data_IF_139287686687
#
_entry.id   IF_139287686687
#
_cell.length_a   1.000
_cell.length_b   1.000
_cell.length_c   1.000
_cell.angle_alpha   90.00
_cell.angle_beta   90.00
_cell.angle_gamma   90.00
#
_symmetry.space_group_name_H-M   'P 1'
#
loop_
_entity.id
_entity.type
_entity.pdbx_description
1 polymer ?
#
# COMPACT_ATOMS: atom_id res chain seq x y z
N UNK A 1 4.10 37.59 20.84
CA UNK A 1 2.69 37.91 19.97
C UNK A 1 1.91 37.27 20.47
N UNK A 2 0.77 37.97 20.22
CA UNK A 2 -0.88 37.30 21.43
C UNK A 2 -1.75 37.36 20.16
N UNK A 3 -2.01 36.21 20.22
CA UNK A 3 -2.95 35.44 19.44
C UNK A 3 -4.35 35.91 19.51
N UNK A 4 -4.58 37.32 18.57
CA UNK A 4 -6.23 38.06 18.98
C UNK A 4 -7.54 37.11 19.65
N UNK A 5 -8.37 37.11 20.27
CA UNK A 5 -9.27 36.63 20.41
C UNK A 5 -9.62 36.37 19.15
N UNK A 6 -10.47 37.24 18.17
CA UNK A 6 -11.34 36.73 17.03
C UNK A 6 -9.88 35.34 16.47
N UNK A 7 -8.83 35.77 16.07
CA UNK A 7 -8.33 34.02 15.87
C UNK A 7 -8.51 33.04 15.96
N UNK A 8 -8.38 32.93 17.41
CA UNK A 8 -8.92 31.95 18.32
C UNK A 8 -10.38 31.75 17.65
N UNK A 9 -11.20 32.13 17.94
CA UNK A 9 -12.60 31.96 17.08
C UNK A 9 -12.88 31.06 15.59
N UNK A 10 -12.13 32.23 15.29
CA UNK A 10 -11.92 31.36 13.94
C UNK A 10 -11.30 29.93 13.34
N UNK A 11 -10.52 29.78 14.02
CA UNK A 11 -9.62 28.82 14.48
C UNK A 11 -10.47 27.48 14.82
N UNK A 12 -11.07 28.16 15.92
CA UNK A 12 -12.04 26.56 16.37
C UNK A 12 -13.14 26.36 15.97
N UNK A 13 -13.80 27.40 14.94
CA UNK A 13 -15.13 27.17 14.04
C UNK A 13 -14.68 26.69 12.30
N UNK A 14 -13.29 26.88 12.32
CA UNK A 14 -12.58 25.68 10.93
C UNK A 14 -12.99 24.42 11.20
N UNK A 15 -11.85 24.30 12.54
CA UNK A 15 -11.91 22.61 12.95
C UNK A 15 -12.84 22.26 13.28
N UNK A 16 -14.08 22.54 13.38
CA UNK A 16 -15.36 21.93 13.62
C UNK A 16 -16.37 22.05 12.09
N UNK A 17 -16.16 22.98 11.37
CA UNK A 17 -16.32 22.41 9.83
C UNK A 17 -15.68 21.43 9.06
N UNK A 18 -14.54 21.28 9.66
CA UNK A 18 -13.36 19.56 8.49
C UNK A 18 -14.25 18.79 9.66
N UNK A 19 -14.68 18.26 10.88
CA UNK A 19 -15.04 17.45 11.00
C UNK A 19 -16.77 17.33 10.73
N UNK A 20 -17.26 18.21 10.61
CA UNK A 20 -18.73 17.78 9.79
C UNK A 20 -18.53 17.48 8.91
N UNK A 21 -17.46 18.22 7.79
CA UNK A 21 -16.88 17.26 6.56
C UNK A 21 -16.08 16.08 6.25
N UNK A 22 -16.10 15.58 7.30
CA UNK A 22 -15.44 14.20 7.76
C UNK A 22 -16.56 13.23 8.00
N UNK A 23 -17.64 13.46 8.66
CA UNK A 23 -18.65 13.16 9.04
C UNK A 23 -19.66 12.41 7.74
N UNK A 24 -19.79 13.93 6.93
CA UNK A 24 -20.38 13.52 5.57
C UNK A 24 -19.59 12.18 4.91
N UNK A 25 -18.19 12.33 4.68
CA UNK A 25 -17.61 11.58 3.73
C UNK A 25 -17.83 10.18 4.39
N UNK A 26 -17.63 9.90 5.26
CA UNK A 26 -17.63 8.44 5.98
C UNK A 26 -19.41 8.05 6.09
N UNK A 27 -20.64 9.11 5.96
CA UNK A 27 -22.08 8.57 5.43
C UNK A 27 -22.27 8.50 4.07
N UNK A 28 -20.85 8.78 2.97
CA UNK A 28 -20.94 9.15 1.66
C UNK A 28 -20.14 7.68 1.58
N UNK A 29 -19.34 7.58 2.04
CA UNK A 29 -18.88 6.07 1.92
C UNK A 29 -19.67 4.74 2.41
N UNK A 30 -20.29 4.73 3.34
CA UNK A 30 -21.65 4.04 3.63
C UNK A 30 -23.00 3.53 2.84
N UNK A 31 -23.27 4.85 2.09
CA UNK A 31 -24.71 4.75 1.07
C UNK A 31 -23.59 4.69 0.13
N UNK A 32 -22.37 4.44 -0.31
CA UNK A 32 -21.80 4.18 -1.97
C UNK A 32 -22.02 2.67 -2.19
N UNK A 33 -22.86 2.46 -3.45
CA UNK A 33 -23.40 1.23 -4.37
C UNK A 33 -21.53 0.38 -4.62
N UNK A 34 -21.16 -0.19 -4.16
CA UNK A 34 -20.26 -0.77 -4.52
C UNK A 34 -20.34 -2.28 -5.07
N UNK A 35 -22.04 -2.77 -5.23
CA UNK A 35 -22.03 -3.49 -5.97
C UNK A 35 -22.68 -3.47 -7.41
N UNK A 36 -22.60 -2.04 -7.71
CA UNK A 36 -23.38 -1.92 -9.31
C UNK A 36 -22.15 -0.86 -9.99
N UNK A 37 -21.14 -0.61 -8.90
CA UNK A 37 -19.80 -0.39 -9.39
C UNK A 37 -18.96 -1.21 -10.18
N UNK A 38 -18.80 -1.53 -11.76
CA UNK A 38 -17.91 -2.74 -12.90
C UNK A 38 -16.82 -2.31 -12.03
N UNK A 39 -16.15 -1.20 -12.60
CA UNK A 39 -14.79 -1.03 -12.04
C UNK A 39 -14.19 -1.55 -10.93
N UNK A 40 -14.94 -1.26 -9.71
CA UNK A 40 -15.15 -1.45 -8.70
C UNK A 40 -14.95 -3.07 -8.33
N UNK A 41 -16.33 -4.03 -8.77
CA UNK A 41 -16.50 -5.46 -9.36
C UNK A 41 -15.34 -6.24 -10.00
N UNK A 42 -14.98 -5.78 -11.29
CA UNK A 42 -13.98 -6.12 -11.86
C UNK A 42 -12.74 -6.05 -11.11
N UNK A 43 -11.86 -5.31 -10.43
CA UNK A 43 -11.00 -5.15 -9.62
C UNK A 43 -11.25 -6.49 -8.82
N UNK A 44 -12.30 -6.43 -7.67
CA UNK A 44 -12.24 -7.12 -6.29
C UNK A 44 -12.67 -8.38 -7.12
N UNK A 45 -12.47 -9.16 -8.33
CA UNK A 45 -12.74 -10.81 -8.84
C UNK A 45 -10.78 -11.17 -8.43
N UNK A 46 -10.24 -10.00 -9.03
CA UNK A 46 -8.87 -10.29 -8.58
C UNK A 46 -8.64 -10.38 -7.78
N UNK A 47 -8.87 -9.85 -6.73
CA UNK A 47 -8.49 -10.17 -4.92
C UNK A 47 -9.49 -11.18 -4.51
N UNK A 48 -10.91 -11.79 -4.75
CA UNK A 48 -10.96 -12.49 -4.17
C UNK A 48 -10.47 -13.76 -5.01
N UNK A 49 -10.06 -13.50 -6.21
CA UNK A 49 -9.30 -15.08 -7.06
C UNK A 49 -7.35 -15.33 -6.56
N UNK A 50 -7.10 -14.42 -5.58
CA UNK A 50 -6.09 -14.46 -5.05
C UNK A 50 -5.98 -15.05 -3.31
N UNK A 51 -7.21 -14.68 -2.82
CA UNK A 51 -7.54 -15.14 -1.50
C UNK A 51 -8.26 -16.55 -1.34
N UNK A 52 -8.83 -16.93 -2.49
CA UNK A 52 -9.32 -18.12 -2.50
C UNK A 52 -9.20 -19.06 -1.19
N UNK A 53 -8.15 -19.36 -1.02
CA UNK A 53 -6.70 -20.52 -0.36
C UNK A 53 -7.47 -20.02 1.22
N UNK A 54 -7.28 -18.79 1.71
CA UNK A 54 -7.70 -18.19 2.63
C UNK A 54 -9.14 -18.50 3.63
N UNK A 55 -9.25 -18.30 4.66
CA UNK A 55 -10.23 -18.35 5.51
C UNK A 55 -11.31 -17.23 5.24
N UNK A 56 -12.75 -18.08 5.32
CA UNK A 56 -13.68 -16.49 5.03
C UNK A 56 -13.63 -15.39 5.94
N UNK A 57 -13.39 -14.92 7.02
CA UNK A 57 -12.63 -13.93 7.96
C UNK A 57 -11.82 -13.10 6.94
N UNK A 58 -10.63 -13.80 6.52
CA UNK A 58 -9.48 -13.02 5.91
C UNK A 58 -9.95 -12.51 4.23
N UNK A 59 -10.88 -13.35 3.53
CA UNK A 59 -11.83 -12.76 2.34
C UNK A 59 -12.23 -11.70 2.86
N UNK A 60 -13.33 -11.48 3.96
CA UNK A 60 -13.77 -10.77 3.96
C UNK A 60 -13.34 -9.24 4.62
N UNK A 61 -12.33 -9.37 5.58
CA UNK A 61 -10.99 -8.06 5.44
C UNK A 61 -10.42 -7.41 4.18
N UNK A 62 -10.15 -8.66 3.27
CA UNK A 62 -9.77 -8.52 2.37
C UNK A 62 -10.49 -7.23 1.16
N UNK A 63 -11.94 -7.45 1.16
CA UNK A 63 -13.30 -7.02 0.53
C UNK A 63 -13.39 -5.84 1.06
N UNK A 64 -12.98 -5.30 2.39
CA UNK A 64 -13.77 -4.52 3.05
C UNK A 64 -12.26 -3.51 2.96
N UNK A 65 -10.64 -4.02 2.87
CA UNK A 65 -9.82 -2.99 3.00
C UNK A 65 -10.18 -2.24 1.24
N UNK A 66 -10.41 -3.57 0.70
CA UNK A 66 -10.92 -3.00 -0.85
C UNK A 66 -11.90 -1.79 -1.13
N UNK A 67 -12.66 -2.20 -0.37
CA UNK A 67 -13.84 -0.76 -0.50
C UNK A 67 -13.11 0.71 -0.28
N UNK A 68 -12.00 0.46 1.33
CA UNK A 68 -11.64 1.76 1.39
C UNK A 68 -10.68 2.23 0.79
N UNK A 69 -10.05 1.43 0.08
CA UNK A 69 -8.60 1.96 -0.77
C UNK A 69 -9.64 2.58 -2.07
N UNK A 70 -10.87 2.07 -2.30
CA UNK A 70 -11.42 2.04 -3.89
C UNK A 70 -11.33 3.52 -3.61
N UNK A 71 -12.60 3.71 -2.86
CA UNK A 71 -13.29 5.05 -2.37
C UNK A 71 -12.16 6.07 -1.78
N UNK A 72 -10.90 6.02 -1.38
CA UNK A 72 -9.77 6.71 -0.75
C UNK A 72 -9.56 7.39 -2.17
N UNK A 73 -9.11 6.41 -3.16
CA UNK A 73 -7.95 6.58 -4.05
C UNK A 73 -9.07 7.25 -5.24
N UNK A 74 -10.47 6.97 -5.57
CA UNK A 74 -10.87 7.03 -6.55
C UNK A 74 -12.10 8.13 -6.52
N UNK A 75 -12.84 8.23 -5.16
CA UNK A 75 -13.80 8.95 -5.42
C UNK A 75 -13.41 10.15 -4.20
N UNK A 76 -13.02 9.98 -3.36
CA UNK A 76 -12.63 11.00 -2.07
C UNK A 76 -11.74 10.59 -1.24
N UNK A 77 -10.71 11.20 -0.89
CA UNK A 77 -9.60 10.62 0.36
C UNK A 77 -10.26 10.93 1.58
N UNK A 78 -10.07 9.91 2.15
CA UNK A 78 -10.30 10.30 4.19
C UNK A 78 -9.80 9.11 4.60
N UNK A 79 -9.74 9.34 5.93
CA UNK A 79 -9.02 8.72 7.14
C UNK A 79 -9.68 7.82 7.54
N UNK A 80 -9.24 6.22 7.02
CA UNK A 80 -9.55 5.31 7.37
C UNK A 80 -9.37 5.13 8.79
N UNK A 81 -8.96 5.62 9.64
CA UNK A 81 -8.34 5.37 11.15
C UNK A 81 -9.78 5.91 11.75
N UNK A 82 -10.14 7.46 11.31
CA UNK A 82 -11.40 7.81 12.12
C UNK A 82 -12.50 7.13 11.63
N UNK A 83 -12.77 6.86 10.33
CA UNK A 83 -13.86 6.44 9.82
C UNK A 83 -14.15 5.18 11.12
N UNK A 84 -13.23 4.57 11.35
CA UNK A 84 -13.73 3.04 12.03
C UNK A 84 -13.89 3.28 13.48
N UNK A 85 -12.83 4.81 13.72
CA UNK A 85 -13.52 4.90 15.20
C UNK A 85 -15.18 5.68 15.25
N UNK A 86 -15.26 6.59 14.59
CA UNK A 86 -16.34 6.95 14.31
C UNK A 86 -17.95 5.87 14.13
N UNK A 87 -17.42 5.10 13.89
CA UNK A 87 -18.08 3.46 13.53
C UNK A 87 -18.45 3.12 14.30
N UNK A 88 -17.54 2.94 15.49
CA UNK A 88 -17.44 2.24 16.72
C UNK A 88 -18.50 3.16 18.06
N UNK A 89 -17.93 4.28 17.82
CA UNK A 89 -18.63 5.42 18.52
C UNK A 89 -20.33 5.01 17.97
N UNK A 90 -20.90 5.17 16.67
CA UNK A 90 -22.21 4.76 16.36
C UNK A 90 -22.44 3.84 16.68
N UNK A 91 -21.92 2.52 16.79
CA UNK A 91 -22.23 1.13 17.31
C UNK A 91 -23.12 1.38 18.65
N UNK A 92 -21.92 1.54 19.44
CA UNK A 92 -22.08 1.96 20.79
C UNK A 92 -24.20 2.92 21.38
N UNK A 93 -24.09 3.32 20.46
CA UNK A 93 -25.01 4.72 20.27
C UNK A 93 -26.59 4.29 19.80
N UNK A 94 -26.51 3.05 18.90
CA UNK A 94 -27.60 2.16 18.20
C UNK A 94 -27.88 0.65 18.79
N UNK A 95 -27.44 0.29 20.07
CA UNK A 95 -27.49 -0.58 21.24
C UNK A 95 -28.37 -0.46 22.60
N UNK A 96 -28.80 0.79 22.42
CA UNK A 96 -29.96 1.44 23.39
C UNK A 96 -31.54 1.02 23.10
N UNK A 97 -31.81 0.37 21.97
CA UNK A 97 -33.57 0.25 21.42
C UNK A 97 -33.46 -1.03 21.24
N UNK A 98 -33.25 -2.18 21.77
CA UNK A 98 -33.54 -3.71 21.54
C UNK A 98 -33.44 -4.55 22.85
N UNK A 99 -33.42 -4.70 24.31
CA UNK A 99 -33.74 -6.01 24.90
C UNK A 99 -32.82 -6.30 25.50
N UNK A 100 -32.61 -6.26 27.19
CA UNK A 100 -32.64 -6.96 27.75
C UNK A 100 -31.59 -7.56 28.47
N UNK A 101 -30.51 -7.16 29.71
CA UNK A 101 -29.89 -7.83 30.84
C UNK A 101 -29.56 -9.04 30.42
N UNK A 102 -28.11 -9.47 30.81
CA UNK A 102 -27.65 -9.86 32.50
C UNK A 102 -26.29 -9.07 32.55
N UNK A 103 -26.43 -8.80 33.34
CA UNK A 103 -25.48 -7.68 34.60
C UNK A 103 -24.34 -9.05 34.87
N UNK A 104 -23.26 -8.46 35.27
CA UNK A 104 -22.04 -9.01 36.15
C UNK A 104 -20.53 -9.31 35.83
N UNK A 105 -19.34 -8.48 36.47
CA UNK A 105 -19.32 -7.46 37.51
C UNK A 105 -18.11 -6.25 37.25
N UNK A 106 -17.79 -5.23 37.75
CA UNK A 106 -17.30 -4.52 37.76
C UNK A 106 -16.33 -4.83 39.00
N UNK A 107 -14.77 -5.09 39.19
CA UNK A 107 -13.79 -4.93 40.05
C UNK A 107 -12.45 -4.47 39.41
N UNK A 108 -12.73 -2.70 40.11
CA UNK A 108 -10.75 -2.55 39.93
C UNK A 108 -10.22 -2.69 41.19
N UNK A 109 -9.20 -3.43 40.97
CA UNK A 109 -7.93 -3.36 41.82
C UNK A 109 -6.65 -3.70 41.11
N UNK A 110 -5.84 -1.98 41.49
CA UNK A 110 -4.44 -1.48 41.32
C UNK A 110 -3.47 -2.58 42.24
N UNK A 111 -3.13 -3.63 42.13
CA UNK A 111 -1.67 -3.55 42.47
C UNK A 111 0.11 -4.13 41.67
N UNK A 112 1.02 -3.34 42.18
CA UNK A 112 1.87 -3.42 41.13
C UNK A 112 2.75 -4.47 41.48
N UNK A 113 3.89 -4.83 40.95
CA UNK A 113 4.69 -5.57 41.32
C UNK A 113 5.08 -7.52 40.93
N UNK A 114 6.21 -7.46 39.99
CA UNK A 114 6.87 -8.64 39.63
C UNK A 114 6.02 -9.85 40.18
N UNK A 115 6.46 -10.50 38.77
CA UNK A 115 7.38 -11.73 38.95
C UNK A 115 7.16 -13.08 37.25
N UNK A 116 8.16 -13.48 36.82
CA UNK A 116 8.39 -14.03 35.67
C UNK A 116 8.11 -15.41 35.69
N UNK A 117 7.35 -16.03 34.78
CA UNK A 117 6.95 -17.64 34.68
C UNK A 117 6.67 -17.89 33.48
N UNK A 118 7.56 -18.18 32.58
CA UNK A 118 7.31 -19.15 31.11
C UNK A 118 6.51 -20.07 31.30
N UNK A 119 5.47 -20.43 30.23
CA UNK A 119 5.87 -21.46 29.39
C UNK A 119 5.02 -21.86 28.25
N UNK A 120 5.81 -22.05 27.15
CA UNK A 120 4.99 -22.10 26.09
C UNK A 120 4.14 -23.22 25.54
N UNK A 121 3.49 -23.07 24.71
CA UNK A 121 2.98 -24.34 24.09
C UNK A 121 1.98 -23.64 22.83
N UNK A 122 3.59 -23.99 21.62
CA UNK A 122 3.29 -23.44 19.91
C UNK A 122 2.97 -25.23 19.76
N UNK A 123 1.97 -25.79 19.08
CA UNK A 123 2.06 -27.14 18.34
C UNK A 123 1.59 -26.71 17.04
N UNK A 124 2.59 -27.37 16.14
CA UNK A 124 2.56 -27.40 14.53
C UNK A 124 2.78 -28.65 13.73
N UNK A 125 1.73 -29.33 13.41
CA UNK A 125 1.53 -30.70 12.78
C UNK A 125 2.35 -30.55 11.45
N UNK A 126 3.23 -31.22 11.14
CA UNK A 126 3.30 -31.06 9.52
C UNK A 126 3.16 -32.06 8.65
N UNK A 127 3.27 -31.79 7.36
CA UNK A 127 3.12 -32.74 5.92
C UNK A 127 4.03 -32.00 5.11
N UNK A 128 4.42 -32.75 4.22
CA UNK A 128 5.27 -32.70 3.31
C UNK A 128 5.63 -33.65 1.96
N UNK A 129 5.65 -33.25 0.45
CA UNK A 129 7.27 -32.33 0.56
C UNK A 129 7.31 -31.48 -0.67
N UNK A 130 8.74 -31.10 -0.75
CA UNK A 130 8.92 -30.17 -2.21
C UNK A 130 8.63 -28.62 -1.76
N UNK A 131 9.99 -28.07 -1.81
CA UNK A 131 10.36 -26.34 -2.56
C UNK A 131 9.87 -25.39 -1.71
N UNK A 132 9.94 -25.06 -0.23
CA UNK A 132 10.66 -23.19 -0.18
C UNK A 132 10.74 -23.53 1.63
N UNK A 133 11.46 -22.55 1.46
CA UNK A 133 11.87 -22.23 3.24
C UNK A 133 10.73 -21.59 4.22
N UNK A 134 10.34 -22.13 5.34
CA UNK A 134 9.79 -21.87 5.90
C UNK A 134 10.14 -20.65 6.98
N UNK A 135 9.82 -19.56 7.31
CA UNK A 135 9.95 -18.45 8.12
C UNK A 135 8.80 -18.00 9.03
N UNK A 136 8.72 -18.10 10.23
CA UNK A 136 9.85 -17.02 10.66
C UNK A 136 10.29 -17.90 12.04
N UNK A 137 11.94 -17.45 11.97
CA UNK A 137 12.15 -17.51 13.38
C UNK A 137 12.16 -16.27 14.36
N UNK A 138 11.94 -16.33 15.49
CA UNK A 138 12.10 -14.87 16.04
C UNK A 138 13.27 -14.09 15.98
N UNK A 139 13.46 -12.70 15.91
CA UNK A 139 14.66 -12.16 15.60
C UNK A 139 15.87 -12.34 16.70
N UNK A 140 15.43 -13.09 18.33
CA UNK A 140 16.03 -13.36 18.72
C UNK A 140 17.26 -14.79 18.60
N UNK A 141 16.57 -15.58 17.72
CA UNK A 141 17.30 -17.16 17.44
C UNK A 141 17.87 -16.62 16.18
N UNK A 142 17.91 -15.10 15.28
CA UNK A 142 18.47 -15.21 14.10
C UNK A 142 19.80 -14.03 14.99
N UNK A 143 19.51 -13.38 15.81
CA UNK A 143 20.65 -12.93 16.57
C UNK A 143 21.94 -13.86 17.46
N UNK A 144 21.16 -14.88 17.89
CA UNK A 144 21.77 -16.28 18.45
C UNK A 144 22.76 -16.86 17.20
N UNK A 145 22.28 -17.39 16.08
CA UNK A 145 23.02 -17.86 15.02
C UNK A 145 24.02 -17.17 15.06
N UNK A 146 23.91 -15.91 14.67
CA UNK A 146 25.20 -14.57 14.07
C UNK A 146 26.06 -14.85 15.19
N UNK A 147 25.87 -14.49 16.77
CA UNK A 147 26.76 -14.81 17.65
C UNK A 147 27.01 -16.08 18.05
N UNK A 148 27.20 -17.40 17.56
CA UNK A 148 27.14 -18.61 17.57
C UNK A 148 28.33 -18.52 16.02
N UNK A 149 27.72 -18.14 15.50
CA UNK A 149 28.44 -17.95 14.42
C UNK A 149 27.99 -19.10 13.25
N UNK A 150 26.54 -19.56 13.16
CA UNK A 150 26.26 -20.47 12.59
C UNK A 150 25.11 -20.28 11.34
N UNK A 151 25.47 -20.70 10.26
CA UNK A 151 24.62 -20.38 9.18
C UNK A 151 23.58 -19.73 9.38
N UNK A 152 23.21 -19.49 8.83
CA UNK A 152 21.59 -18.84 8.51
C UNK A 152 20.97 -19.54 7.62
N UNK A 153 19.77 -20.24 8.16
CA UNK A 153 19.09 -21.59 8.01
C UNK A 153 18.21 -20.45 6.00
N UNK A 154 18.22 -21.43 4.99
CA UNK A 154 17.72 -20.89 4.01
C UNK A 154 18.24 -19.57 2.55
N UNK A 155 19.21 -19.27 3.23
CA UNK A 155 20.26 -19.07 2.30
C UNK A 155 21.22 -19.69 1.12
N UNK A 156 21.01 -19.04 0.13
CA UNK A 156 21.51 -19.67 -0.62
C UNK A 156 23.11 -19.14 -0.84
N UNK A 157 24.29 -19.64 -1.04
CA UNK A 157 25.54 -20.00 -1.40
C UNK A 157 25.73 -19.43 -2.43
N UNK A 158 25.93 -17.86 -2.52
CA UNK A 158 26.29 -17.18 -3.58
C UNK A 158 28.12 -17.36 -4.06
N UNK A 159 28.57 -18.36 -4.94
CA UNK A 159 29.94 -17.87 -4.90
C UNK A 159 30.55 -17.07 -5.38
N UNK A 160 31.91 -16.67 -4.82
CA UNK A 160 32.49 -15.15 -5.05
C UNK A 160 33.23 -15.65 -6.64
N UNK A 161 32.56 -16.26 -7.46
CA UNK A 161 32.88 -16.38 -8.78
C UNK A 161 32.31 -15.37 -9.98
N UNK A 162 33.05 -14.66 -10.36
CA UNK A 162 32.60 -14.07 -12.24
C UNK A 162 31.98 -15.22 -12.93
N UNK A 163 30.91 -14.57 -13.25
CA UNK A 163 29.82 -16.12 -14.10
C UNK A 163 30.84 -16.05 -15.46
N UNK A 164 31.27 -17.23 -15.42
CA UNK A 164 31.86 -17.87 -16.64
C UNK A 164 31.62 -17.71 -18.23
N UNK A 165 29.75 -17.75 -17.84
CA UNK A 165 29.25 -17.58 -19.47
C UNK A 165 29.56 -16.45 -19.81
N UNK A 166 29.04 -16.07 -20.99
CA UNK A 166 29.37 -15.67 -22.67
C UNK A 166 28.20 -14.26 -21.83
N UNK A 167 28.56 -13.00 -21.54
CA UNK A 167 27.20 -12.32 -21.19
C UNK A 167 26.06 -12.44 -22.29
N UNK A 168 25.16 -12.62 -22.36
CA UNK A 168 23.66 -12.39 -22.93
C UNK A 168 23.38 -11.12 -23.86
N UNK A 169 23.42 -11.28 -25.02
CA UNK A 169 23.40 -10.14 -25.96
C UNK A 169 21.65 -10.00 -25.92
N UNK A 170 21.58 -8.66 -26.31
CA UNK A 170 19.97 -8.59 -26.09
C UNK A 170 19.79 -9.06 -27.99
N UNK A 171 18.42 -9.63 -27.44
CA UNK A 171 18.14 -10.37 -29.00
C UNK A 171 16.71 -9.60 -29.41
N UNK A 172 16.13 -8.66 -28.55
CA UNK A 172 14.91 -7.59 -28.98
C UNK A 172 14.72 -6.53 -29.39
N UNK A 173 14.29 -6.19 -29.93
CA UNK A 173 14.75 -4.84 -30.57
C UNK A 173 13.90 -3.51 -29.26
N UNK A 174 14.21 -2.92 -28.80
CA UNK A 174 13.89 -2.09 -27.74
C UNK A 174 12.35 -1.31 -28.01
N UNK A 175 11.82 -1.27 -27.66
CA UNK A 175 10.13 -0.52 -28.00
C UNK A 175 10.29 0.64 -27.47
N UNK A 176 9.90 1.69 -28.49
CA UNK A 176 10.08 3.03 -28.59
C UNK A 176 9.19 3.18 -27.53
N UNK A 177 10.32 4.41 -26.75
CA UNK A 177 9.47 4.70 -25.07
C UNK A 177 8.12 5.73 -25.76
N UNK A 178 7.45 5.76 -25.01
CA UNK A 178 5.70 6.61 -25.46
C UNK A 178 6.20 8.13 -25.57
N UNK A 179 7.24 8.77 -25.40
CA UNK A 179 7.60 9.82 -26.08
C UNK A 179 8.66 10.03 -27.10
N UNK A 180 8.63 9.11 -27.82
CA UNK A 180 9.18 9.27 -29.27
C UNK A 180 8.21 9.29 -30.35
N UNK A 181 7.10 8.86 -29.98
CA UNK A 181 6.11 9.16 -30.87
C UNK A 181 5.57 10.96 -31.81
N UNK A 182 6.72 11.97 -31.84
CA UNK A 182 6.30 12.75 -32.23
C UNK A 182 7.67 13.84 -32.66
N UNK A 183 7.84 13.17 -33.38
CA UNK A 183 9.34 14.04 -34.77
C UNK A 183 9.06 13.45 -36.06
N UNK A 184 8.15 13.19 -37.21
CA UNK A 184 7.82 13.21 -38.29
C UNK A 184 6.57 13.43 -38.86
N UNK A 185 6.45 14.94 -38.64
CA UNK A 185 5.98 15.69 -39.46
C UNK A 185 6.22 17.23 -39.34
N UNK A 186 6.31 18.10 -40.39
CA UNK A 186 7.17 19.25 -40.51
C UNK A 186 8.59 19.67 -40.53
N UNK A 187 9.57 19.31 -41.55
CA UNK A 187 10.43 20.54 -42.09
C UNK A 187 10.68 20.31 -43.43
N UNK A 188 10.16 20.25 -44.64
CA UNK A 188 10.39 20.66 -45.88
C UNK A 188 10.56 22.31 -46.39
N UNK A 189 11.25 22.87 -45.40
CA UNK A 189 11.51 24.10 -45.52
C UNK A 189 11.79 24.44 -47.50
N UNK A 190 11.27 25.65 -47.73
CA UNK A 190 11.00 26.30 -48.96
C UNK A 190 11.76 27.90 -48.99
N UNK A 191 12.79 28.00 -49.51
CA UNK A 191 13.06 29.48 -49.69
C UNK A 191 14.37 30.36 -49.19
N UNK A 192 15.68 29.92 -49.63
CA UNK A 192 16.13 30.94 -50.81
C UNK A 192 16.95 31.97 -49.86
N UNK A 193 18.29 32.14 -49.84
CA UNK A 193 19.42 33.16 -49.36
C UNK A 193 20.29 33.16 -50.26
N UNK A 194 20.84 33.90 -51.42
CA UNK A 194 21.60 33.86 -52.38
C UNK A 194 23.23 34.86 -51.92
N UNK A 195 23.66 34.38 -52.39
CA UNK A 195 25.22 34.83 -52.55
C UNK A 195 25.83 34.21 -51.55
N UNK A 196 27.17 34.46 -51.78
CA UNK A 196 27.95 34.86 -52.92
C UNK A 196 29.20 34.14 -53.19
N UNK A 197 29.38 34.65 -54.60
CA UNK A 197 30.85 33.60 -55.29
C UNK A 197 32.10 34.48 -55.01
N UNK A 198 33.22 33.29 -55.06
CA UNK A 198 34.02 33.48 -55.02
C UNK A 198 35.46 32.24 -55.73
N UNK A 199 35.87 32.75 -56.65
CA UNK A 199 36.52 31.87 -57.70
C UNK A 199 37.99 31.67 -57.04
N UNK A 200 38.67 30.75 -56.81
CA UNK A 200 40.24 30.27 -57.12
C UNK A 200 40.99 28.75 -57.52
N UNK A 201 40.97 28.87 -59.15
CA UNK A 201 42.64 28.00 -59.16
C UNK A 201 42.57 26.93 -58.64
N UNK A 202 42.95 25.82 -59.57
CA UNK A 202 43.99 24.81 -60.11
C UNK A 202 44.04 23.89 -60.10
N UNK A 203 44.08 23.49 -61.74
CA UNK A 203 44.90 22.40 -62.51
C UNK A 203 45.39 22.30 -63.75
N UNK A 204 46.52 22.86 -63.94
CA UNK A 204 47.41 23.23 -64.67
C UNK A 204 48.54 22.03 -64.98
N UNK A 205 48.56 21.13 -65.89
CA UNK A 205 49.76 20.54 -66.31
C UNK A 205 49.76 18.49 -66.42
#
# INVERSE_FOLDING_TARGET
>A
MEVTPQQQQDQQQQQQQQQQQQEQTFKAFDAYDFENDATFQTGLQSIINSNQNKTEKEKKEAIENARCFYYTRFIKPFDISQYKAWRAQQQLTNDESSTGKVSLGKDHNTMSANDIGASASNDITSVAPAADPSYPKSFQEICELIAAGKPIPGIRQIPNNLAEGTPSEAQLVPRPKPWEKKKATAVTDSTTSSGVSTAEVSANS
#
